data_IF_566467974830
#
_entry.id   IF_566467974830
#
_cell.length_a   1.000
_cell.length_b   1.000
_cell.length_c   1.000
_cell.angle_alpha   90.00
_cell.angle_beta   90.00
_cell.angle_gamma   90.00
#
_symmetry.space_group_name_H-M   'P 1'
#
loop_
_entity.id
_entity.type
_entity.pdbx_description
1 polymer ?
#
# COMPACT_ATOMS: atom_id res chain seq x y z
N UNK A 1 -12.76 5.60 3.34
CA UNK A 1 -12.47 6.63 1.73
C UNK A 1 -13.93 6.68 1.44
N UNK A 2 -13.90 5.44 0.42
CA UNK A 2 -15.78 5.10 -0.58
C UNK A 2 -16.47 5.31 0.27
N UNK A 3 -16.93 5.09 1.62
CA UNK A 3 -17.74 4.98 2.48
C UNK A 3 -17.88 6.23 2.68
N UNK A 4 -17.67 7.10 3.36
CA UNK A 4 -17.27 8.36 3.92
C UNK A 4 -17.80 9.22 2.84
N UNK A 5 -17.00 9.03 1.79
CA UNK A 5 -18.19 9.78 0.38
C UNK A 5 -18.94 9.53 0.07
N UNK A 6 -19.60 8.63 -0.36
CA UNK A 6 -20.91 7.88 -0.40
C UNK A 6 -22.34 8.62 0.87
N UNK A 7 -21.48 8.23 2.05
CA UNK A 7 -22.44 8.96 3.31
C UNK A 7 -22.47 10.63 3.04
N UNK A 8 -21.71 11.32 2.44
CA UNK A 8 -21.10 12.55 1.82
C UNK A 8 -22.47 13.00 1.06
N UNK A 9 -22.08 11.85 -0.19
CA UNK A 9 -23.11 12.09 -1.09
C UNK A 9 -24.01 12.02 -0.98
N UNK A 10 -24.70 11.18 -0.35
CA UNK A 10 -26.46 10.70 0.49
C UNK A 10 -26.56 11.87 1.07
N UNK A 11 -26.17 12.36 2.23
CA UNK A 11 -26.34 13.48 2.90
C UNK A 11 -26.85 14.84 2.21
N UNK A 12 -26.17 15.20 0.61
CA UNK A 12 -26.12 16.00 0.02
C UNK A 12 -26.89 16.25 -0.98
N UNK A 13 -27.72 14.93 -1.49
CA UNK A 13 -28.15 14.85 -2.66
C UNK A 13 -29.17 14.04 -2.50
N UNK A 14 -29.28 13.20 -1.49
CA UNK A 14 -29.83 11.79 -1.13
C UNK A 14 -29.80 10.52 -1.69
N UNK A 15 -30.25 9.82 -1.47
CA UNK A 15 -30.47 8.17 -1.60
C UNK A 15 -30.85 8.44 -2.97
N UNK A 16 -30.00 7.36 -3.87
CA UNK A 16 -30.10 7.61 -5.63
C UNK A 16 -30.34 8.82 -6.21
N UNK A 17 -29.26 9.90 -5.70
CA UNK A 17 -29.25 11.18 -5.84
C UNK A 17 -27.73 10.92 -6.89
N UNK A 18 -27.75 12.26 -7.62
CA UNK A 18 -27.53 12.61 -8.71
C UNK A 18 -26.87 13.53 -8.58
N UNK A 19 -25.30 14.00 -8.53
CA UNK A 19 -24.17 15.18 -8.93
C UNK A 19 -24.41 15.38 -10.54
N UNK A 20 -25.08 16.19 -11.07
CA UNK A 20 -24.68 16.32 -12.33
C UNK A 20 -23.08 16.86 -13.07
N UNK A 21 -22.62 17.52 -11.38
CA UNK A 21 -21.21 18.40 -12.16
C UNK A 21 -20.32 17.86 -11.08
N UNK A 22 -19.54 16.20 -11.72
CA UNK A 22 -18.80 15.75 -10.79
C UNK A 22 -18.41 16.43 -9.51
N UNK A 23 -17.21 17.44 -10.46
CA UNK A 23 -16.31 18.53 -9.60
C UNK A 23 -17.04 19.14 -8.43
N UNK A 24 -18.30 19.63 -8.49
CA UNK A 24 -18.99 20.19 -7.34
C UNK A 24 -18.65 19.58 -6.06
N UNK A 25 -19.02 18.16 -6.27
CA UNK A 25 -18.42 17.08 -4.86
C UNK A 25 -17.09 16.92 -4.69
N UNK A 26 -16.12 17.78 -5.42
CA UNK A 26 -14.79 17.31 -4.89
C UNK A 26 -14.06 17.39 -3.95
N UNK A 27 -14.84 18.65 -3.35
CA UNK A 27 -14.34 19.15 -1.59
C UNK A 27 -14.73 17.87 -0.95
N UNK A 28 -15.88 17.51 -1.11
CA UNK A 28 -16.28 16.41 -0.30
C UNK A 28 -15.78 15.09 -0.47
N UNK A 29 -15.42 14.59 -1.47
CA UNK A 29 -14.28 13.44 -1.69
C UNK A 29 -13.43 13.93 -1.04
N UNK A 30 -12.69 15.02 -0.93
CA UNK A 30 -11.35 15.59 -0.70
C UNK A 30 -11.38 15.49 1.02
N UNK A 31 -12.94 15.68 1.67
CA UNK A 31 -12.81 15.85 3.19
C UNK A 31 -12.84 13.97 3.53
N UNK A 32 -13.29 13.49 3.02
CA UNK A 32 -13.90 11.87 2.98
C UNK A 32 -12.39 11.06 2.86
N UNK A 33 -11.16 11.82 2.31
CA UNK A 33 -9.29 11.36 2.42
C UNK A 33 -9.18 11.99 3.85
N UNK A 34 -9.58 12.99 4.67
CA UNK A 34 -8.94 13.21 6.21
C UNK A 34 -9.59 12.11 7.25
N UNK A 35 -11.25 12.01 6.75
CA UNK A 35 -11.97 11.15 7.83
C UNK A 35 -12.03 9.74 7.84
N UNK A 36 -10.92 9.25 7.35
CA UNK A 36 -11.17 7.60 7.12
C UNK A 36 -11.18 6.99 8.71
N UNK A 37 -12.52 6.64 8.98
CA UNK A 37 -12.99 6.01 10.21
C UNK A 37 -12.86 4.36 9.47
N UNK A 38 -12.54 3.21 10.26
CA UNK A 38 -12.60 2.22 9.62
C UNK A 38 -14.39 1.70 10.21
N UNK A 39 -15.12 1.40 9.57
CA UNK A 39 -16.37 0.88 9.75
C UNK A 39 -16.31 -0.23 10.50
N UNK A 40 -17.74 -0.40 11.78
CA UNK A 40 -17.71 -0.57 13.17
C UNK A 40 -17.62 -2.60 12.60
N UNK A 41 -18.03 -2.99 11.44
CA UNK A 41 -17.90 -4.37 10.80
C UNK A 41 -16.92 -4.73 10.32
N UNK A 42 -15.84 -4.20 9.77
CA UNK A 42 -14.54 -4.33 9.73
C UNK A 42 -13.34 -4.61 11.22
N UNK A 43 -13.85 -3.17 11.86
CA UNK A 43 -13.19 -2.91 13.13
C UNK A 43 -13.43 -4.54 13.69
N UNK A 44 -14.20 -5.31 13.75
CA UNK A 44 -14.88 -6.62 14.30
C UNK A 44 -13.81 -7.41 13.96
N UNK A 45 -13.65 -7.96 12.29
CA UNK A 45 -12.46 -8.16 11.52
C UNK A 45 -11.42 -8.10 12.22
N UNK A 46 -10.77 -6.78 12.02
CA UNK A 46 -10.02 -6.42 12.37
C UNK A 46 -8.79 -6.75 13.80
N UNK A 47 -10.12 -6.85 15.19
CA UNK A 47 -9.59 -7.33 15.84
C UNK A 47 -9.41 -9.05 16.32
N UNK A 48 -10.35 -9.60 15.42
CA UNK A 48 -9.96 -10.90 15.53
C UNK A 48 -8.28 -10.97 14.64
N UNK A 49 -8.02 -10.58 13.80
CA UNK A 49 -6.74 -10.88 13.48
C UNK A 49 -5.43 -10.40 14.30
N UNK A 50 -6.05 -9.08 15.23
CA UNK A 50 -4.54 -8.58 16.01
C UNK A 50 -4.51 -9.67 17.36
N UNK A 51 -5.66 -10.81 17.18
CA UNK A 51 -5.24 -11.74 18.28
C UNK A 51 -4.66 -12.74 18.20
N UNK A 52 -4.45 -13.42 17.00
CA UNK A 52 -3.38 -13.99 16.80
C UNK A 52 -1.73 -14.14 17.40
N UNK A 53 -1.20 -15.38 17.89
CA UNK A 53 -0.41 -15.25 18.67
C UNK A 53 1.32 -15.18 17.67
N UNK A 54 1.89 -14.56 18.66
CA UNK A 54 3.29 -14.12 17.95
C UNK A 54 4.19 -15.52 18.51
N UNK A 55 5.02 -16.01 17.76
CA UNK A 55 6.04 -16.71 17.62
C UNK A 55 7.52 -16.29 17.36
N UNK A 56 8.35 -16.23 18.08
CA UNK A 56 9.60 -16.25 18.34
C UNK A 56 9.60 -14.53 17.22
N UNK A 57 9.12 -13.48 17.94
CA UNK A 57 9.13 -12.15 16.74
C UNK A 57 8.51 -12.11 15.62
N UNK A 58 7.98 -13.06 15.52
CA UNK A 58 6.73 -12.98 13.94
C UNK A 58 5.40 -13.64 14.42
N UNK A 59 4.55 -13.16 13.30
CA UNK A 59 3.30 -13.15 13.72
C UNK A 59 2.74 -13.72 12.42
N UNK A 60 2.62 -15.43 12.15
CA UNK A 60 2.37 -16.10 10.91
C UNK A 60 0.68 -15.80 10.52
N UNK A 61 0.12 -15.45 9.34
CA UNK A 61 -1.10 -15.50 8.88
C UNK A 61 -1.44 -16.98 8.01
N UNK A 62 -2.68 -17.98 8.98
CA UNK A 62 -2.23 -18.82 8.23
C UNK A 62 -3.81 -18.84 7.42
N UNK A 63 -3.60 -19.45 6.12
CA UNK A 63 -4.75 -19.19 4.65
C UNK A 63 -5.91 -19.68 5.54
N UNK A 64 -6.45 -20.60 5.87
CA UNK A 64 -7.47 -20.86 6.52
C UNK A 64 -8.31 -19.47 7.44
N UNK A 65 -7.47 -18.99 7.99
CA UNK A 65 -8.34 -17.47 8.85
C UNK A 65 -8.22 -16.69 8.35
N UNK A 66 -7.45 -16.54 6.65
CA UNK A 66 -7.39 -15.50 6.10
C UNK A 66 -8.37 -15.71 4.90
N UNK A 67 -8.85 -16.62 5.04
CA UNK A 67 -10.30 -16.64 3.96
C UNK A 67 -11.43 -17.09 4.55
N UNK A 68 -11.32 -17.95 6.00
CA UNK A 68 -12.51 -17.24 6.62
C UNK A 68 -13.20 -15.66 6.87
N UNK A 69 -12.14 -14.83 7.15
CA UNK A 69 -12.53 -13.25 7.18
C UNK A 69 -12.55 -12.80 5.89
N UNK A 70 -12.12 -13.04 4.73
CA UNK A 70 -12.57 -12.39 3.50
C UNK A 70 -13.75 -13.26 3.30
N UNK A 71 -14.05 -14.30 3.74
CA UNK A 71 -15.50 -14.68 3.61
C UNK A 71 -17.06 -13.92 4.41
N UNK A 72 -16.68 -13.25 5.23
CA UNK A 72 -17.05 -12.66 6.00
C UNK A 72 -17.13 -10.94 5.70
N UNK A 73 -15.95 -10.67 5.07
CA UNK A 73 -16.13 -9.43 4.46
C UNK A 73 -17.45 -8.93 4.08
N UNK A 74 -17.62 -7.35 4.16
CA UNK A 74 -18.60 -7.03 4.17
C UNK A 74 -19.13 -7.04 1.97
N UNK A 75 -20.13 -7.28 1.39
CA UNK A 75 -20.30 -7.73 0.16
C UNK A 75 -19.84 -6.26 -0.58
N UNK A 76 -20.09 -5.08 -0.02
CA UNK A 76 -20.21 -3.72 -1.21
C UNK A 76 -18.34 -3.47 -0.73
N UNK A 77 -17.33 -4.37 0.15
CA UNK A 77 -15.78 -4.20 -0.13
C UNK A 77 -15.73 -5.49 -1.61
N UNK A 78 -16.46 -5.89 -1.91
CA UNK A 78 -16.05 -6.96 -3.10
C UNK A 78 -16.93 -6.20 -4.12
N UNK A 79 -17.96 -5.82 -4.41
CA UNK A 79 -19.17 -5.70 -5.29
C UNK A 79 -18.16 -4.01 -6.86
N UNK A 80 -16.80 -4.61 -6.64
CA UNK A 80 -16.12 -3.93 -7.52
C UNK A 80 -14.64 -4.52 -7.60
N UNK A 81 -14.01 -4.79 -9.26
CA UNK A 81 -12.86 -5.44 -9.01
C UNK A 81 -11.92 -4.25 -8.44
N UNK A 82 -11.24 -5.13 -7.76
CA UNK A 82 -9.37 -4.47 -7.59
C UNK A 82 -8.24 -4.51 -8.09
N UNK A 83 -7.38 -3.51 -7.87
CA UNK A 83 -6.23 -4.33 -8.70
C UNK A 83 -5.22 -3.55 -7.43
N UNK A 84 -3.79 -4.35 -6.90
CA UNK A 84 -2.88 -4.01 -6.23
C UNK A 84 -1.30 -4.12 -7.36
N UNK A 85 -1.01 -2.69 -6.58
CA UNK A 85 0.55 -2.77 -6.91
C UNK A 85 1.35 -3.11 -5.78
N UNK A 86 1.96 -4.78 -5.92
CA UNK A 86 3.04 -5.12 -4.69
C UNK A 86 4.34 -4.74 -5.08
N UNK A 87 4.83 -4.21 -4.18
CA UNK A 87 6.70 -4.03 -4.90
C UNK A 87 7.48 -5.08 -3.84
N UNK A 88 8.05 -5.93 -4.25
CA UNK A 88 8.60 -6.80 -3.44
C UNK A 88 10.01 -7.08 -3.86
N UNK A 89 10.58 -7.92 -3.01
CA UNK A 89 11.97 -8.56 -3.07
C UNK A 89 11.90 -9.87 -2.60
N UNK A 90 12.73 -10.56 -3.40
CA UNK A 90 13.00 -12.19 -3.60
C UNK A 90 14.26 -12.02 -2.46
N UNK A 91 14.23 -12.86 -1.07
CA UNK A 91 15.46 -13.41 -0.38
C UNK A 91 16.12 -14.17 -0.64
N UNK A 92 17.35 -13.90 -1.07
CA UNK A 92 18.06 -15.33 -1.94
C UNK A 92 18.11 -16.53 -1.00
N UNK A 93 18.52 -16.13 0.30
CA UNK A 93 18.64 -17.36 1.28
C UNK A 93 17.65 -18.38 1.34
N UNK A 94 16.67 -17.64 1.78
CA UNK A 94 15.43 -18.59 2.81
C UNK A 94 14.32 -18.26 1.76
N UNK A 95 14.36 -17.30 0.12
CA UNK A 95 13.18 -17.39 -1.05
C UNK A 95 12.41 -17.00 -0.32
N UNK A 96 12.17 -16.12 0.51
CA UNK A 96 11.08 -15.06 1.27
C UNK A 96 10.70 -14.35 0.01
N UNK A 97 9.95 -13.74 -0.38
CA UNK A 97 8.72 -12.48 -1.29
C UNK A 97 8.91 -11.67 0.10
N UNK A 98 9.57 -10.62 0.08
CA UNK A 98 9.43 -9.84 1.23
C UNK A 98 8.28 -8.38 0.92
N UNK A 99 7.67 -7.95 1.03
CA UNK A 99 6.52 -7.12 0.79
C UNK A 99 7.36 -5.46 1.51
N UNK A 100 7.73 -4.45 0.25
CA UNK A 100 8.10 -2.91 0.84
C UNK A 100 6.56 -1.97 0.79
N UNK A 101 6.02 -2.26 -0.45
CA UNK A 101 4.70 -1.41 -0.39
C UNK A 101 3.51 -2.22 -1.79
N UNK A 102 2.64 -1.59 -0.74
CA UNK A 102 1.50 -1.84 -1.30
C UNK A 102 0.64 -0.79 -1.56
N UNK A 103 0.35 -0.41 -2.96
CA UNK A 103 -0.54 0.50 -3.91
C UNK A 103 -1.72 0.40 -4.70
N UNK A 104 -2.32 0.90 -4.83
CA UNK A 104 -3.74 0.89 -5.90
C UNK A 104 -2.57 0.48 -7.20
N UNK A 105 -3.89 -0.97 -8.07
CA UNK A 105 -2.54 -0.92 -8.97
C UNK A 105 -3.10 -0.85 -10.18
N UNK A 106 -4.25 -0.99 -11.30
CA UNK A 106 -4.26 -0.41 -12.22
C UNK A 106 -2.96 -0.33 -13.35
N UNK A 107 -1.94 -0.57 -13.41
CA UNK A 107 -0.98 0.12 -14.02
C UNK A 107 -0.44 1.28 -13.84
N UNK A 108 -0.75 2.05 -12.62
CA UNK A 108 -0.17 2.91 -11.58
C UNK A 108 1.36 2.64 -12.17
N UNK A 109 1.98 1.76 -11.67
CA UNK A 109 3.25 1.73 -11.23
C UNK A 109 4.65 1.07 -12.46
N UNK A 110 3.22 0.71 -13.54
CA UNK A 110 4.05 0.14 -14.59
C UNK A 110 3.72 1.36 -15.96
N UNK A 111 3.02 1.98 -15.99
CA UNK A 111 2.55 2.89 -17.49
C UNK A 111 3.77 3.55 -17.98
N UNK A 112 4.52 4.72 -16.79
CA UNK A 112 5.08 5.59 -17.44
C UNK A 112 6.41 5.03 -17.70
N UNK A 113 6.49 3.83 -18.12
CA UNK A 113 8.04 3.07 -18.08
C UNK A 113 7.78 2.17 -19.95
N UNK A 114 6.53 1.93 -20.39
CA UNK A 114 6.25 1.48 -21.32
C UNK A 114 6.74 2.16 -22.58
N UNK A 115 7.05 3.25 -22.81
CA UNK A 115 7.17 3.71 -24.27
C UNK A 115 8.84 3.63 -23.80
N UNK A 116 9.39 3.47 -23.47
CA UNK A 116 10.87 2.35 -23.35
C UNK A 116 10.87 0.73 -23.04
N UNK A 117 9.69 0.45 -22.64
CA UNK A 117 9.57 -1.21 -23.15
C UNK A 117 9.16 -1.87 -24.58
N UNK A 118 9.63 -2.74 -24.11
CA UNK A 118 9.40 -3.57 -25.58
C UNK A 118 7.81 -3.49 -26.56
N UNK A 119 8.28 -3.56 -27.59
CA UNK A 119 6.85 -3.04 -29.05
C UNK A 119 5.78 -4.12 -28.19
N UNK A 120 4.98 -3.87 -28.16
CA UNK A 120 3.64 -4.22 -27.83
C UNK A 120 3.01 -4.39 -26.29
N UNK A 121 4.29 -4.06 -24.99
CA UNK A 121 3.94 -4.09 -23.54
C UNK A 121 2.91 -3.34 -23.36
N UNK A 122 2.89 -1.64 -24.34
CA UNK A 122 1.48 -1.03 -23.72
C UNK A 122 0.34 -1.81 -24.27
N UNK A 123 0.43 -2.71 -25.34
CA UNK A 123 -0.85 -3.56 -25.49
C UNK A 123 -1.19 -4.68 -24.49
N UNK A 124 -0.10 -5.11 -24.08
CA UNK A 124 -0.35 -6.41 -23.44
C UNK A 124 -0.67 -5.92 -21.99
N UNK A 125 -0.35 -4.71 -21.23
CA UNK A 125 -1.01 -3.74 -20.14
C UNK A 125 -2.28 -3.60 -20.19
N UNK A 126 -2.72 -3.03 -21.65
CA UNK A 126 -3.83 -2.26 -21.69
C UNK A 126 -5.21 -3.89 -21.67
N UNK A 127 -4.87 -4.97 -22.20
CA UNK A 127 -5.73 -6.05 -22.36
C UNK A 127 -5.35 -6.44 -20.81
N UNK A 128 -4.53 -6.80 -20.12
CA UNK A 128 -5.24 -6.68 -18.49
C UNK A 128 -5.88 -5.57 -17.67
N UNK A 129 -5.89 -4.56 -18.13
CA UNK A 129 -6.72 -3.73 -17.22
C UNK A 129 -8.23 -4.21 -18.07
N UNK A 130 -8.50 -3.76 -19.40
CA UNK A 130 -9.69 -4.72 -19.50
C UNK A 130 -9.91 -5.78 -18.92
N UNK A 131 -9.48 -6.47 -18.95
CA UNK A 131 -9.53 -8.10 -18.07
C UNK A 131 -9.28 -7.82 -16.99
N UNK A 132 -9.01 -7.30 -15.93
CA UNK A 132 -9.30 -7.22 -14.68
C UNK A 132 -10.36 -6.20 -14.19
N UNK A 133 -10.64 -5.31 -14.67
CA UNK A 133 -12.33 -4.16 -15.20
C UNK A 133 -13.25 -5.21 -15.39
N UNK A 134 -13.64 -6.23 -16.02
CA UNK A 134 -14.56 -7.33 -17.00
C UNK A 134 -15.13 -7.33 -18.04
N UNK A 135 -15.47 -8.56 -18.52
CA UNK A 135 -16.09 -8.03 -19.93
C UNK A 135 -17.08 -7.21 -19.69
N UNK A 136 -17.05 -6.66 -20.65
CA UNK A 136 -18.41 -5.51 -20.88
C UNK A 136 -18.61 -4.14 -19.99
N UNK A 137 -17.16 -3.87 -19.63
CA UNK A 137 -16.78 -2.81 -18.38
C UNK A 137 -16.32 -1.77 -19.73
N UNK A 138 -17.08 -0.60 -19.83
CA UNK A 138 -16.73 0.92 -20.67
C UNK A 138 -15.72 1.50 -19.16
N UNK A 139 -14.64 1.88 -20.19
CA UNK A 139 -13.79 2.37 -19.03
C UNK A 139 -12.63 3.58 -19.52
N UNK A 140 -12.50 5.00 -18.74
CA UNK A 140 -11.79 6.03 -19.58
C UNK A 140 -10.31 6.04 -18.71
N UNK A 141 -9.41 6.75 -19.16
CA UNK A 141 -8.44 7.08 -18.36
C UNK A 141 -8.52 8.69 -18.33
N UNK A 142 -7.87 9.44 -17.24
CA UNK A 142 -7.73 10.46 -16.38
C UNK A 142 -6.08 10.86 -16.20
N UNK A 143 -5.53 11.62 -17.32
CA UNK A 143 -4.42 11.68 -17.34
C UNK A 143 -3.60 13.42 -16.42
N UNK A 144 -3.83 13.53 -15.28
CA UNK A 144 -3.67 14.64 -15.24
C UNK A 144 -2.16 14.89 -14.91
N UNK A 145 -1.25 15.39 -15.44
CA UNK A 145 0.32 16.10 -15.24
C UNK A 145 0.37 16.45 -14.04
N UNK A 146 -0.21 17.76 -13.81
CA UNK A 146 0.26 18.21 -12.65
C UNK A 146 1.29 18.94 -12.24
N UNK A 147 1.86 19.09 -13.55
CA UNK A 147 3.49 20.01 -13.01
C UNK A 147 4.63 18.01 -13.13
N UNK A 148 4.17 17.20 -12.70
CA UNK A 148 4.94 15.69 -12.68
C UNK A 148 5.03 14.81 -13.03
N UNK A 149 6.43 14.99 -13.82
CA UNK A 149 6.92 14.25 -14.80
C UNK A 149 6.44 12.71 -15.03
N UNK A 150 6.63 11.87 -13.47
CA UNK A 150 6.29 10.86 -13.41
C UNK A 150 4.86 10.17 -13.67
N UNK A 151 3.90 11.46 -14.09
CA UNK A 151 2.39 10.93 -14.16
C UNK A 151 2.19 10.94 -15.69
N UNK A 152 3.48 11.21 -16.78
CA UNK A 152 3.57 10.65 -18.21
C UNK A 152 3.05 9.66 -18.13
N UNK A 153 2.33 9.33 -19.23
CA UNK A 153 1.91 7.47 -19.84
C UNK A 153 1.34 7.54 -20.88
N UNK A 154 1.37 6.00 -21.80
CA UNK A 154 0.90 6.24 -22.96
C UNK A 154 -1.05 6.41 -22.29
N UNK A 155 -1.97 6.18 -23.48
CA UNK A 155 -3.02 6.01 -23.63
C UNK A 155 -3.80 4.27 -23.75
N UNK A 156 -3.72 3.87 -22.24
CA UNK A 156 -3.82 2.58 -22.43
C UNK A 156 -5.72 1.96 -22.41
N UNK A 157 -6.11 3.01 -22.08
CA UNK A 157 -7.76 3.21 -22.37
C UNK A 157 -8.08 3.39 -23.16
N UNK A 158 -9.75 2.88 -23.95
CA UNK A 158 -10.34 3.37 -25.01
C UNK A 158 -10.38 4.95 -24.89
N UNK A 159 -10.71 5.24 -23.77
CA UNK A 159 -11.24 6.84 -23.75
C UNK A 159 -10.38 7.39 -23.03
N UNK A 160 -10.14 8.75 -23.05
CA UNK A 160 -9.10 9.95 -22.64
C UNK A 160 -10.58 10.80 -21.85
N UNK A 161 -10.93 11.48 -20.21
CA UNK A 161 -11.72 12.55 -20.12
C UNK A 161 -10.52 13.78 -19.72
N UNK A 162 -10.83 14.90 -20.29
CA UNK A 162 -10.16 15.86 -20.61
C UNK A 162 -11.00 17.40 -20.96
N UNK A 163 -10.00 18.61 -20.77
CA UNK A 163 -10.63 19.61 -21.47
C UNK A 163 -10.64 19.62 -22.44
N UNK A 164 -9.78 19.24 -23.64
CA UNK A 164 -9.31 19.25 -24.76
C UNK A 164 -10.40 18.26 -25.76
N UNK A 165 -11.58 19.30 -26.42
CA UNK A 165 -12.35 18.21 -26.99
C UNK A 165 -11.93 17.28 -28.48
N UNK A 166 -10.60 18.38 -28.77
CA UNK A 166 -10.19 17.49 -29.74
C UNK A 166 -8.96 16.24 -30.11
N UNK A 167 -8.51 16.14 -28.71
CA UNK A 167 -7.83 15.07 -27.70
C UNK A 167 -8.56 13.95 -27.34
N UNK A 168 -9.48 14.18 -26.51
CA UNK A 168 -10.63 13.70 -25.57
C UNK A 168 -11.84 13.41 -26.05
N UNK A 169 -11.76 11.93 -26.04
CA UNK A 169 -13.58 11.36 -26.14
C UNK A 169 -14.73 12.14 -25.04
N UNK A 170 -14.39 12.13 -23.94
CA UNK A 170 -15.02 12.68 -22.95
C UNK A 170 -14.19 14.15 -22.09
N UNK A 171 -15.27 15.23 -21.87
CA UNK A 171 -15.01 16.15 -20.72
C UNK A 171 -15.52 15.38 -19.08
N UNK A 172 -14.98 16.29 -18.41
CA UNK A 172 -15.85 16.40 -17.21
C UNK A 172 -17.33 16.77 -17.00
N UNK A 173 -17.83 17.65 -18.26
CA UNK A 173 -19.18 18.45 -18.19
C UNK A 173 -19.75 16.74 -18.84
N UNK A 174 -19.50 16.06 -19.40
CA UNK A 174 -20.18 14.83 -20.36
C UNK A 174 -20.30 13.45 -19.20
N UNK A 175 -20.08 13.91 -17.72
CA UNK A 175 -20.09 12.84 -16.61
C UNK A 175 -21.10 13.35 -15.77
N UNK A 176 -21.93 12.34 -15.07
CA UNK A 176 -22.19 12.54 -14.00
C UNK A 176 -22.06 11.80 -12.25
N UNK A 177 -22.33 11.84 -11.16
CA UNK A 177 -21.78 11.06 -10.31
C UNK A 177 -22.98 11.29 -9.01
N UNK A 178 -23.64 9.66 -9.56
CA UNK A 178 -24.51 8.88 -8.64
C UNK A 178 -24.40 7.87 -7.58
N UNK A 179 -25.22 7.74 -6.73
CA UNK A 179 -25.51 7.32 -6.03
C UNK A 179 -26.15 5.48 -6.43
N UNK A 180 -25.29 4.92 -6.89
CA UNK A 180 -26.01 3.73 -7.46
C UNK A 180 -26.52 2.89 -6.31
N UNK A 181 -27.74 2.49 -5.61
CA UNK A 181 -28.23 1.99 -4.77
C UNK A 181 -28.60 0.62 -4.73
N UNK A 182 -28.04 -0.35 -6.07
CA UNK A 182 -27.94 -1.51 -5.89
C UNK A 182 -26.64 -1.99 -5.37
N UNK A 183 -25.73 -1.52 -5.58
CA UNK A 183 -24.41 -1.70 -5.16
C UNK A 183 -23.86 -0.56 -3.86
N UNK A 184 -25.12 0.17 -3.83
CA UNK A 184 -24.72 1.13 -2.34
C UNK A 184 -23.49 1.72 -2.87
N UNK A 185 -22.90 2.30 -3.28
CA UNK A 185 -21.63 3.04 -4.16
C UNK A 185 -21.98 4.17 -5.07
N UNK A 186 -20.73 5.38 -5.10
CA UNK A 186 -20.31 6.00 -5.65
C UNK A 186 -20.44 5.70 -6.89
N UNK A 187 -20.77 5.63 -8.37
CA UNK A 187 -20.44 5.72 -9.83
C UNK A 187 -20.16 6.92 -9.99
N UNK A 188 -19.55 7.25 -11.57
CA UNK A 188 -19.50 7.67 -12.77
C UNK A 188 -20.30 7.42 -13.66
N UNK A 189 -21.14 8.20 -14.26
CA UNK A 189 -22.03 7.58 -15.77
C UNK A 189 -21.60 8.89 -16.82
N UNK A 190 -21.96 8.22 -17.87
CA UNK A 190 -22.12 9.19 -19.09
C UNK A 190 -23.64 9.77 -19.11
N UNK A 191 -23.72 11.00 -19.00
CA UNK A 191 -24.67 11.93 -18.66
C UNK A 191 -25.98 11.26 -19.87
N UNK A 192 -25.44 11.58 -21.31
CA UNK A 192 -25.91 11.53 -22.57
C UNK A 192 -26.80 10.20 -22.49
N UNK A 193 -26.07 9.06 -22.46
CA UNK A 193 -26.48 7.76 -22.11
C UNK A 193 -27.10 7.21 -20.90
N UNK A 194 -26.67 7.72 -20.07
CA UNK A 194 -26.91 6.53 -18.44
C UNK A 194 -25.64 5.61 -18.18
N UNK A 195 -25.26 5.63 -19.58
CA UNK A 195 -24.14 4.10 -18.81
C UNK A 195 -23.35 4.10 -17.74
N UNK A 196 -23.16 3.43 -16.80
CA UNK A 196 -21.92 3.34 -16.10
C UNK A 196 -20.65 3.44 -16.83
N UNK A 197 -19.30 4.23 -16.27
CA UNK A 197 -18.44 4.43 -16.60
C UNK A 197 -17.35 4.23 -15.05
N UNK A 198 -16.22 3.58 -15.39
CA UNK A 198 -15.05 2.81 -14.44
C UNK A 198 -14.28 3.79 -14.95
N UNK A 199 -13.37 4.55 -14.00
CA UNK A 199 -12.54 5.68 -14.17
C UNK A 199 -11.21 5.32 -13.67
N UNK A 200 -10.18 5.31 -14.04
CA UNK A 200 -8.94 4.51 -13.68
C UNK A 200 -7.90 5.96 -13.75
N UNK A 201 -7.26 6.53 -12.73
CA UNK A 201 -6.27 7.27 -12.62
C UNK A 201 -5.15 6.34 -12.46
N UNK A 202 -3.99 6.27 -13.73
CA UNK A 202 -2.68 5.60 -13.19
C UNK A 202 -1.53 6.86 -13.43
N UNK A 203 -1.55 7.68 -12.94
CA UNK A 203 -0.18 8.70 -12.61
C UNK A 203 -0.04 8.37 -11.15
N UNK A 204 1.42 8.31 -11.21
CA UNK A 204 2.17 8.20 -9.98
C UNK A 204 1.79 9.27 -8.57
N UNK A 205 1.53 10.44 -9.36
CA UNK A 205 1.60 11.19 -8.00
C UNK A 205 0.27 11.04 -6.72
N UNK A 206 0.40 11.27 -5.69
CA UNK A 206 -0.52 10.96 -4.68
C UNK A 206 -2.06 11.30 -5.03
N UNK A 207 -3.20 10.92 -5.23
CA UNK A 207 -4.49 11.95 -6.03
C UNK A 207 -4.34 12.92 -5.00
N UNK A 208 -4.09 13.07 -3.78
CA UNK A 208 -4.16 13.91 -2.43
C UNK A 208 -3.40 15.61 -3.35
N UNK A 209 -2.49 15.34 -3.80
CA UNK A 209 -1.51 16.29 -4.05
C UNK A 209 -2.10 16.86 -5.99
N UNK A 210 -3.63 15.97 -6.19
CA UNK A 210 -4.10 16.92 -7.48
C UNK A 210 -5.11 18.02 -7.02
N UNK A 211 -5.22 18.53 -7.90
CA UNK A 211 -6.46 19.58 -7.45
C UNK A 211 -7.93 19.27 -7.34
N UNK A 212 -8.55 19.60 -6.11
CA UNK A 212 -9.37 18.21 -5.59
C UNK A 212 -11.01 18.38 -6.49
N UNK A 213 -10.86 19.50 -7.27
CA UNK A 213 -12.22 19.15 -8.51
C UNK A 213 -11.91 17.92 -9.41
N UNK A 214 -10.88 17.37 -9.28
CA UNK A 214 -10.49 16.17 -9.91
C UNK A 214 -10.47 14.59 -8.89
N UNK A 215 -11.06 14.64 -7.74
CA UNK A 215 -10.86 13.61 -6.49
C UNK A 215 -12.25 12.88 -6.86
N UNK A 216 -13.55 12.91 -7.50
CA UNK A 216 -14.08 12.30 -7.87
C UNK A 216 -13.86 11.40 -9.17
N UNK A 217 -13.12 11.06 -9.70
CA UNK A 217 -12.32 10.83 -10.85
C UNK A 217 -11.22 10.37 -10.99
N UNK A 218 -10.09 10.50 -9.33
CA UNK A 218 -9.40 9.62 -8.95
C UNK A 218 -9.74 8.58 -8.22
N UNK A 219 -10.51 9.01 -7.52
CA UNK A 219 -11.47 7.69 -6.63
C UNK A 219 -12.34 6.45 -6.82
N UNK A 220 -12.41 6.51 -8.08
CA UNK A 220 -13.56 5.69 -8.29
C UNK A 220 -13.28 4.47 -8.42
N UNK A 221 -11.98 3.80 -8.64
CA UNK A 221 -11.68 2.29 -8.33
C UNK A 221 -10.42 3.01 -6.76
N UNK A 222 -10.38 1.55 -6.32
CA UNK A 222 -9.16 1.96 -4.89
C UNK A 222 -7.86 2.08 -5.16
N UNK A 223 -7.33 3.49 -4.75
CA UNK A 223 -5.92 3.67 -5.83
C UNK A 223 -4.86 4.22 -4.41
N UNK A 224 -5.27 3.30 -3.08
CA UNK A 224 -4.67 4.14 -2.04
C UNK A 224 -4.08 3.26 -1.71
N UNK A 225 -2.58 3.43 -0.48
CA UNK A 225 -1.88 3.27 0.04
C UNK A 225 -2.59 1.81 1.45
N UNK A 226 -1.94 0.58 1.06
CA UNK A 226 -2.25 -0.40 2.25
C UNK A 226 -1.24 -0.48 3.37
N UNK A 227 -1.44 -0.04 4.61
CA UNK A 227 -0.06 0.28 5.30
C UNK A 227 -0.98 -1.27 6.60
N UNK A 228 -0.45 -2.54 6.46
CA UNK A 228 -0.40 -3.26 7.56
C UNK A 228 0.26 -3.25 8.94
N UNK A 229 0.75 -2.78 9.21
CA UNK A 229 1.38 -2.16 10.29
C UNK A 229 1.11 -1.65 11.90
N UNK A 230 -0.27 -0.41 10.86
CA UNK A 230 -1.19 -0.13 12.39
C UNK A 230 -1.62 -1.44 12.56
N UNK A 231 -1.55 -2.68 12.17
CA UNK A 231 -2.49 -3.88 12.89
C UNK A 231 -2.05 -4.79 13.64
N UNK A 232 -0.76 -4.41 13.28
CA UNK A 232 0.81 -5.49 14.40
C UNK A 232 0.74 -5.26 16.12
N UNK A 233 0.32 -5.99 16.77
CA UNK A 233 0.69 -6.20 18.51
C UNK A 233 2.11 -5.35 18.78
N UNK A 234 2.42 -4.89 19.67
CA UNK A 234 3.28 -4.24 20.34
C UNK A 234 4.09 -4.67 21.09
N UNK A 235 5.36 -5.31 21.60
CA UNK A 235 5.88 -5.72 22.59
C UNK A 235 6.46 -4.55 22.87
N UNK A 236 6.51 -4.12 24.35
CA UNK A 236 7.23 -3.07 25.33
C UNK A 236 8.34 -4.05 25.58
N UNK A 237 9.87 -3.34 25.24
CA UNK A 237 11.12 -3.82 25.79
C UNK A 237 11.58 -2.70 27.02
N UNK A 238 12.11 -2.85 27.33
CA UNK A 238 12.78 -1.85 28.07
C UNK A 238 14.43 -1.43 28.17
N UNK A 239 14.38 -0.58 28.11
CA UNK A 239 16.20 0.20 27.20
C UNK A 239 16.44 1.49 28.24
N UNK A 240 17.65 1.70 28.19
CA UNK A 240 18.02 3.09 28.88
C UNK A 240 17.56 4.20 28.11
N UNK A 241 16.46 5.07 29.03
CA UNK A 241 16.23 5.95 28.94
C UNK A 241 14.43 5.55 28.59
N UNK A 242 14.16 4.53 28.60
CA UNK A 242 12.77 4.15 28.49
C UNK A 242 12.57 2.71 28.13
N UNK A 243 11.22 3.11 27.04
CA UNK A 243 10.70 2.27 26.85
C UNK A 243 10.92 1.99 25.36
N UNK A 244 11.16 0.87 24.54
CA UNK A 244 11.12 0.46 23.22
C UNK A 244 10.13 -0.11 22.60
N UNK A 245 9.24 -0.19 21.61
CA UNK A 245 7.99 -0.79 20.92
C UNK A 245 8.65 -1.60 20.06
N UNK A 246 8.56 -2.69 20.20
CA UNK A 246 8.61 -4.08 19.19
C UNK A 246 7.62 -4.07 18.07
N UNK A 247 7.28 -4.44 16.80
CA UNK A 247 6.20 -4.92 16.04
C UNK A 247 6.90 -6.46 15.31
N UNK A 248 6.07 -7.05 15.47
CA UNK A 248 6.41 -8.43 14.97
C UNK A 248 6.69 -8.10 13.64
N UNK A 249 7.39 -9.37 12.62
CA UNK A 249 7.38 -9.89 11.46
C UNK A 249 6.24 -10.40 10.93
N UNK A 250 5.25 -10.06 10.11
CA UNK A 250 4.28 -10.34 9.68
C UNK A 250 4.30 -11.06 8.64
N UNK A 251 3.82 -12.40 8.64
CA UNK A 251 4.10 -13.36 7.27
C UNK A 251 3.26 -14.01 7.08
N UNK A 252 2.81 -14.18 5.85
CA UNK A 252 1.48 -15.31 5.18
C UNK A 252 2.71 -16.26 4.36
N UNK A 253 2.88 -17.82 4.68
CA UNK A 253 3.33 -18.21 3.62
C UNK A 253 4.48 -18.15 3.85
N UNK A 254 4.84 -18.29 2.42
CA UNK A 254 6.71 -17.54 2.04
C UNK A 254 6.36 -16.10 1.69
N UNK A 255 5.29 -15.32 2.33
CA UNK A 255 5.42 -13.97 1.97
C UNK A 255 5.40 -13.06 3.09
N UNK A 256 7.03 -12.44 3.33
CA UNK A 256 6.85 -11.10 4.32
C UNK A 256 6.31 -9.77 3.44
N UNK A 257 5.01 -9.88 4.70
CA UNK A 257 4.01 -8.81 4.54
C UNK A 257 4.57 -7.79 5.04
N UNK A 258 4.93 -7.43 6.28
CA UNK A 258 5.65 -6.55 7.07
C UNK A 258 7.19 -6.59 7.83
N UNK A 259 8.45 -6.34 8.03
CA UNK A 259 9.30 -6.59 8.53
C UNK A 259 9.34 -6.16 10.17
N UNK A 260 10.12 -7.14 11.09
CA UNK A 260 10.14 -6.27 13.01
C UNK A 260 10.84 -5.46 13.08
N UNK A 261 10.40 -4.34 13.66
CA UNK A 261 10.78 -2.66 13.85
C UNK A 261 10.98 -2.91 15.13
N UNK A 262 11.84 -2.01 15.80
CA UNK A 262 11.85 -1.42 17.06
C UNK A 262 11.92 -0.01 17.63
N UNK A 263 10.77 0.76 17.72
CA UNK A 263 10.54 1.87 18.03
C UNK A 263 11.19 2.40 19.51
N UNK A 264 12.31 3.73 18.77
CA UNK A 264 13.00 4.08 19.72
C UNK A 264 12.44 5.51 20.10
N UNK A 265 11.92 5.72 20.79
CA UNK A 265 11.68 6.98 21.31
C UNK A 265 12.97 8.28 21.30
N UNK A 266 12.56 9.37 21.46
CA UNK A 266 14.03 10.03 21.80
C UNK A 266 14.66 10.41 23.12
N UNK A 267 14.11 10.01 24.06
CA UNK A 267 15.20 9.73 25.01
C UNK A 267 15.83 7.97 25.14
N UNK A 268 15.34 7.41 24.69
CA UNK A 268 16.25 5.98 24.11
C UNK A 268 17.22 6.43 23.21
N UNK A 269 16.85 7.05 22.29
CA UNK A 269 17.58 7.09 20.90
C UNK A 269 18.63 8.16 21.67
N UNK A 270 18.57 9.18 22.87
CA UNK A 270 19.62 9.72 23.29
C UNK A 270 20.36 9.20 24.11
N UNK A 271 20.02 7.87 24.83
CA UNK A 271 21.12 7.07 25.33
C UNK A 271 21.86 6.12 24.61
N UNK A 272 21.32 5.41 24.04
CA UNK A 272 22.55 4.69 22.80
C UNK A 272 22.91 5.83 22.21
N UNK A 273 22.99 6.99 21.89
CA UNK A 273 23.88 7.82 21.57
C UNK A 273 24.86 8.74 22.23
N UNK A 274 24.49 8.89 23.27
CA UNK A 274 25.32 9.21 24.59
C UNK A 274 26.48 8.27 25.04
N UNK A 275 25.91 6.81 25.06
CA UNK A 275 27.07 5.72 24.81
C UNK A 275 27.77 5.40 23.99
N UNK A 276 27.69 5.64 22.79
CA UNK A 276 28.35 5.04 21.35
C UNK A 276 29.00 6.33 21.33
N UNK A 277 28.92 8.03 21.60
CA UNK A 277 29.81 8.97 21.76
C UNK A 277 31.33 8.53 23.00
N UNK A 278 30.56 8.11 24.02
CA UNK A 278 31.02 8.04 25.59
C UNK A 278 32.69 7.00 24.78
N UNK A 279 32.23 5.73 23.90
CA UNK A 279 33.39 4.86 23.36
C UNK A 279 34.16 5.73 22.36
N UNK A 280 33.47 5.99 21.46
CA UNK A 280 34.14 7.02 20.39
C UNK A 280 35.28 8.07 20.94
N UNK A 281 35.61 8.18 21.77
CA UNK A 281 36.04 9.16 22.62
C UNK A 281 37.37 9.58 22.26
N UNK A 282 38.18 7.79 21.96
CA UNK A 282 39.94 7.80 21.87
C UNK A 282 39.52 7.34 20.30
N UNK A 283 38.57 7.73 19.57
CA UNK A 283 38.77 7.35 17.32
C UNK A 283 38.37 5.77 17.52
N UNK A 284 37.76 4.86 18.65
CA UNK A 284 37.68 3.82 18.58
C UNK A 284 36.38 3.52 17.90
N UNK A 285 36.19 2.53 17.74
CA UNK A 285 34.85 2.26 17.05
C UNK A 285 34.24 1.48 17.70
N UNK A 286 32.65 1.63 18.56
CA UNK A 286 31.88 1.86 19.37
C UNK A 286 31.37 0.31 19.89
N UNK A 287 31.91 -0.52 19.41
CA UNK A 287 31.72 -1.80 18.99
C UNK A 287 30.90 -2.60 20.43
N UNK A 288 31.70 -2.00 21.56
CA UNK A 288 31.23 -2.67 23.22
C UNK A 288 29.66 -2.00 23.61
N UNK A 289 29.17 -0.97 22.94
CA UNK A 289 27.79 -0.18 22.97
C UNK A 289 26.79 -1.12 22.02
N UNK A 290 27.61 -0.97 21.06
CA UNK A 290 26.31 -1.71 19.69
C UNK A 290 26.42 -3.09 20.34
N UNK A 291 27.14 -4.19 20.60
CA UNK A 291 27.16 -5.18 20.83
C UNK A 291 26.10 -5.52 22.06
N UNK A 292 26.07 -4.30 23.10
CA UNK A 292 25.43 -4.31 24.79
C UNK A 292 23.59 -4.06 23.98
N UNK A 293 23.17 -3.35 22.69
CA UNK A 293 22.18 -2.49 22.56
C UNK A 293 22.05 -3.74 21.48
N UNK A 294 22.13 -4.32 20.81
CA UNK A 294 22.03 -5.40 20.10
C UNK A 294 21.63 -6.81 20.83
N UNK A 295 22.42 -7.18 21.43
CA UNK A 295 21.82 -7.76 23.20
C UNK A 295 20.30 -7.85 23.58
N UNK A 296 20.52 -6.37 24.57
CA UNK A 296 19.60 -6.37 24.94
C UNK A 296 17.94 -6.18 24.08
N UNK A 297 17.89 -5.66 23.01
CA UNK A 297 16.95 -5.45 22.08
C UNK A 297 16.70 -6.90 20.69
N UNK A 298 17.49 -7.65 21.13
CA UNK A 298 17.42 -9.06 19.83
C UNK A 298 17.47 -7.96 18.60
N UNK A 299 18.29 -7.32 18.49
CA UNK A 299 18.88 -6.40 17.01
C UNK A 299 19.31 -7.44 15.79
N UNK A 300 18.98 -7.46 14.80
CA UNK A 300 19.62 -8.28 13.81
C UNK A 300 20.97 -7.60 13.52
N UNK A 301 22.02 -8.04 12.54
CA UNK A 301 23.35 -6.92 12.05
C UNK A 301 22.95 -6.21 11.03
N UNK A 302 22.18 -6.00 9.92
CA UNK A 302 22.04 -5.47 9.20
C UNK A 302 20.35 -4.92 9.44
N UNK A 303 20.39 -3.70 9.49
CA UNK A 303 18.77 -2.99 9.58
C UNK A 303 18.53 -1.77 8.62
N UNK A 304 17.28 -1.47 8.18
CA UNK A 304 17.52 0.31 8.00
C UNK A 304 17.02 0.85 8.96
N UNK A 305 17.52 2.01 9.31
CA UNK A 305 16.84 2.98 9.83
C UNK A 305 15.84 4.28 9.18
N UNK A 306 15.03 4.36 9.86
CA UNK A 306 13.64 5.31 9.39
C UNK A 306 13.64 6.21 10.36
N UNK A 307 13.39 7.86 10.04
CA UNK A 307 12.08 8.62 10.86
C UNK A 307 11.10 7.74 11.80
N UNK A 308 10.98 8.30 12.87
CA UNK A 308 10.10 7.70 13.63
C UNK A 308 8.67 9.05 13.04
N UNK A 309 7.73 8.34 13.34
CA UNK A 309 6.14 8.90 12.01
C UNK A 309 6.12 10.08 13.62
N UNK A 310 5.88 11.19 13.28
CA UNK A 310 5.87 12.14 14.28
C UNK A 310 3.80 12.36 14.58
N UNK A 311 3.24 12.28 15.20
CA UNK A 311 1.80 12.50 15.42
C UNK A 311 1.36 13.89 14.68
N UNK A 312 0.74 13.48 13.55
CA UNK A 312 0.03 14.61 12.71
C UNK A 312 -1.15 15.24 13.66
N UNK A 313 -0.84 16.04 14.15
CA UNK A 313 -2.45 16.72 15.35
C UNK A 313 -3.04 17.89 14.27
N UNK A 314 -2.06 18.43 13.65
CA UNK A 314 -2.70 19.84 12.92
C UNK A 314 -2.27 20.36 11.01
N UNK A 315 -2.25 18.68 10.67
CA UNK A 315 -1.83 19.18 9.14
C UNK A 315 -3.31 18.34 8.38
N UNK A 316 -3.15 19.23 7.45
CA UNK A 316 -4.15 18.49 6.34
C UNK A 316 -3.13 17.32 5.53
N UNK A 317 -3.89 15.97 5.47
CA UNK A 317 -3.07 14.96 4.72
C UNK A 317 -2.32 15.29 3.79
N UNK A 318 -2.64 16.34 2.93
CA UNK A 318 -1.73 16.72 1.51
C UNK A 318 -0.27 17.37 2.20
N UNK A 319 -0.63 17.81 3.53
CA UNK A 319 0.97 18.88 4.08
C UNK A 319 1.75 17.89 4.99
N UNK A 320 0.55 16.90 5.43
CA UNK A 320 1.48 15.63 6.23
C UNK A 320 2.29 14.53 5.19
N UNK A 321 1.65 14.38 4.00
CA UNK A 321 2.39 13.37 3.06
C UNK A 321 3.50 14.50 2.44
N UNK A 322 3.37 15.85 2.46
CA UNK A 322 4.27 16.85 1.74
C UNK A 322 5.72 16.53 2.66
N UNK A 323 5.25 16.58 4.13
CA UNK A 323 6.04 16.22 5.27
C UNK A 323 6.96 14.98 5.32
N UNK A 324 6.01 14.35 5.02
CA UNK A 324 6.24 12.69 4.72
C UNK A 324 7.89 12.54 3.45
N UNK A 325 7.76 13.28 2.39
CA UNK A 325 8.65 13.75 1.17
C UNK A 325 9.64 13.91 1.91
N UNK A 326 9.77 14.75 2.30
CA UNK A 326 10.43 15.53 3.01
C UNK A 326 11.46 15.09 4.39
N UNK A 327 10.89 14.03 4.45
CA UNK A 327 11.85 13.22 5.92
C UNK A 327 12.73 12.44 4.95
N UNK A 328 14.09 12.27 5.98
CA UNK A 328 15.32 11.61 5.81
C UNK A 328 14.82 10.03 5.08
N UNK A 329 15.38 10.11 4.21
CA UNK A 329 14.99 8.46 3.30
C UNK A 329 15.47 7.11 4.20
N UNK A 330 15.00 5.88 4.25
CA UNK A 330 15.69 5.09 4.97
C UNK A 330 17.27 4.55 4.73
N UNK A 331 17.67 4.78 5.53
CA UNK A 331 18.87 4.27 5.31
C UNK A 331 19.49 3.25 6.10
N UNK A 332 20.60 2.13 5.00
CA UNK A 332 21.13 1.35 5.50
C UNK A 332 22.46 1.11 6.95
N UNK A 333 22.24 -0.06 7.35
CA UNK A 333 22.77 0.27 8.48
C UNK A 333 23.24 -1.42 9.10
N UNK A 334 24.89 -1.28 9.13
CA UNK A 334 25.52 -2.47 9.52
C UNK A 334 26.08 -2.61 10.14
N UNK A 335 25.45 -2.98 11.47
CA UNK A 335 25.97 -2.93 12.84
C UNK A 335 27.05 -3.89 12.90
N UNK A 336 27.59 -4.84 11.98
CA UNK A 336 28.73 -5.77 11.91
C UNK A 336 30.35 -5.01 11.20
N UNK A 337 29.60 -3.69 10.30
CA UNK A 337 30.50 -3.08 9.84
C UNK A 337 31.22 -1.76 10.31
N UNK A 338 32.24 -1.29 10.58
CA UNK A 338 33.20 -0.58 11.33
C UNK A 338 32.97 0.87 10.64
N UNK A 339 32.97 1.16 9.46
CA UNK A 339 32.94 2.45 9.27
C UNK A 339 31.26 2.55 9.40
N UNK A 340 30.70 1.72 9.24
CA UNK A 340 28.97 2.09 10.02
C UNK A 340 28.84 2.68 11.21
N UNK A 341 29.64 1.32 12.23
CA UNK A 341 29.70 2.30 13.45
C UNK A 341 30.04 3.86 14.24
N UNK A 342 31.13 3.98 13.66
CA UNK A 342 31.71 5.31 13.19
C UNK A 342 30.79 6.79 12.68
N UNK A 343 29.91 5.92 11.83
CA UNK A 343 28.96 7.27 11.50
C UNK A 343 27.77 7.06 12.61
N UNK A 344 27.44 6.26 12.99
CA UNK A 344 26.28 5.78 13.46
C UNK A 344 25.70 6.50 14.45
N UNK A 345 26.35 7.81 15.51
CA UNK A 345 25.91 8.43 15.98
C UNK A 345 25.13 9.43 15.42
N UNK A 346 25.93 10.15 14.08
CA UNK A 346 25.63 11.12 13.03
C UNK A 346 24.46 11.25 12.27
N UNK A 347 24.16 9.16 11.94
CA UNK A 347 22.92 9.21 11.26
C UNK A 347 21.94 9.20 12.23
N UNK A 348 22.20 8.71 13.73
CA UNK A 348 20.67 9.15 14.78
C UNK A 348 20.42 10.20 14.96
N UNK A 349 21.43 11.34 14.86
CA UNK A 349 21.28 12.65 15.64
C UNK A 349 20.06 13.27 14.30
N UNK A 350 19.63 12.69 12.92
CA UNK A 350 19.24 12.86 12.21
C UNK A 350 17.47 13.14 12.59
N UNK A 351 16.91 12.15 13.37
CA UNK A 351 16.00 11.60 14.13
C UNK A 351 15.85 12.37 15.24
N UNK A 352 15.81 13.73 15.27
CA UNK A 352 15.15 14.50 17.06
C UNK A 352 13.80 14.04 17.14
N UNK A 353 13.17 13.69 16.41
CA UNK A 353 11.56 12.92 16.91
C UNK A 353 11.77 11.41 17.13
N UNK A 354 12.98 10.90 17.64
CA UNK A 354 13.22 9.24 17.40
C UNK A 354 13.32 8.53 16.24
N UNK A 355 13.49 7.33 15.99
CA UNK A 355 13.80 6.63 14.98
C UNK A 355 13.46 5.09 15.28
N UNK A 356 12.94 4.33 14.02
CA UNK A 356 12.96 3.27 13.92
C UNK A 356 13.94 2.18 13.48
N UNK A 357 14.30 1.52 13.63
CA UNK A 357 14.96 0.37 13.36
C UNK A 357 14.25 -0.82 12.58
N UNK A 358 14.20 -0.78 11.38
CA UNK A 358 13.53 -1.99 10.80
C UNK A 358 14.57 -3.40 10.66
N UNK A 359 14.02 -4.71 10.27
CA UNK A 359 15.47 -5.68 10.24
C UNK A 359 15.46 -5.57 8.42
N UNK A 360 16.56 -5.47 7.74
CA UNK A 360 17.31 -6.07 6.93
C UNK A 360 16.92 -6.87 6.21
N UNK A 361 15.51 -7.37 4.92
CA UNK A 361 15.10 -8.47 4.65
C UNK A 361 15.27 -8.23 3.41
N UNK A 362 15.31 -8.73 1.98
CA UNK A 362 16.90 -9.15 2.19
C UNK A 362 18.16 -8.65 3.00
N UNK A 363 18.96 -9.35 3.45
CA UNK A 363 20.28 -9.23 3.98
C UNK A 363 20.68 -7.69 2.95
N UNK A 364 21.11 -6.76 3.63
CA UNK A 364 22.02 -5.78 2.54
C UNK A 364 23.45 -6.59 2.00
N UNK A 365 24.00 -7.39 2.38
CA UNK A 365 24.96 -7.82 2.28
C UNK A 365 25.13 -9.18 3.20
N UNK A 366 27.07 -9.78 2.87
CA UNK A 366 27.11 -10.89 2.97
C UNK A 366 27.28 -11.99 2.30
N UNK A 367 26.65 -11.62 1.28
CA UNK A 367 26.41 -12.91 0.12
C UNK A 367 28.00 -13.18 -0.79
N UNK A 368 27.88 -14.15 -1.25
CA UNK A 368 29.18 -15.06 -1.58
C UNK A 368 30.11 -14.26 -3.08
N UNK A 369 29.32 -13.22 -3.76
CA UNK A 369 29.43 -12.15 -4.73
C UNK A 369 28.70 -10.79 -4.26
N UNK A 370 29.04 -10.10 -5.52
CA UNK A 370 28.37 -8.80 -5.71
C UNK A 370 26.79 -9.34 -6.50
N UNK A 371 25.92 -8.82 -5.65
CA UNK A 371 24.65 -9.02 -6.08
C UNK A 371 23.89 -7.31 -6.41
N UNK A 372 22.97 -7.32 -7.22
CA UNK A 372 22.49 -6.09 -7.58
C UNK A 372 20.90 -6.61 -6.25
N UNK A 373 20.78 -5.57 -5.83
CA UNK A 373 19.23 -5.42 -5.14
C UNK A 373 17.96 -5.30 -5.66
N UNK A 374 17.35 -5.74 -6.37
CA UNK A 374 16.55 -6.24 -7.36
C UNK A 374 14.70 -5.83 -6.64
N UNK A 375 13.90 -4.98 -7.04
CA UNK A 375 13.00 -4.87 -6.76
C UNK A 375 11.90 -5.26 -7.56
N UNK A 376 10.71 -5.90 -7.28
CA UNK A 376 9.66 -6.15 -8.26
C UNK A 376 8.58 -5.46 -8.49
N UNK A 377 7.66 -5.14 -9.09
CA UNK A 377 6.31 -4.56 -8.82
C UNK A 377 5.93 -6.11 -9.78
N UNK A 378 4.84 -6.32 -8.80
CA UNK A 378 3.95 -7.43 -9.21
C UNK A 378 2.06 -6.88 -8.90
N UNK A 379 1.67 -7.06 -10.10
CA UNK A 379 0.24 -6.67 -9.70
C UNK A 379 -0.85 -7.69 -10.02
N UNK A 380 -1.82 -7.29 -9.15
CA UNK A 380 -2.86 -8.32 -8.72
C UNK A 380 -4.16 -7.72 -8.68
N UNK A 381 -4.78 -8.57 -9.79
CA UNK A 381 -6.42 -8.21 -9.71
C UNK A 381 -7.10 -9.35 -8.82
N UNK A 382 -8.24 -8.62 -8.68
CA UNK A 382 -9.45 -9.13 -7.82
C UNK A 382 -10.93 -8.91 -8.68
N UNK A 383 -11.36 -9.82 -9.21
CA UNK A 383 -12.58 -9.35 -9.89
C UNK A 383 -13.56 -9.10 -8.79
N UNK A 384 -14.85 -8.52 -8.92
CA UNK A 384 -15.94 -7.94 -8.75
C UNK A 384 -16.86 -9.74 -8.11
N UNK A 385 -17.05 -9.52 -6.68
CA UNK A 385 -18.39 -10.46 -6.18
C UNK A 385 -19.69 -9.48 -6.83
N UNK A 386 -20.56 -10.68 -7.53
CA UNK A 386 -21.73 -10.18 -7.72
C UNK A 386 -22.67 -10.21 -6.29
N UNK A 387 -23.53 -9.68 -6.30
CA UNK A 387 -24.24 -9.73 -4.99
C UNK A 387 -24.91 -11.14 -5.06
N UNK A 388 -24.85 -11.82 -3.58
CA UNK A 388 -25.30 -13.15 -3.55
C UNK A 388 -26.45 -13.11 -4.12
N UNK A 389 -27.42 -13.37 -5.34
CA UNK A 389 -28.16 -14.16 -5.43
C UNK A 389 -29.12 -15.25 -4.59
N UNK A 390 -29.70 -14.34 -3.58
CA UNK A 390 -30.69 -15.44 -2.51
C UNK A 390 -31.00 -16.48 -3.54
N UNK A 391 -30.67 -17.49 -2.87
CA UNK A 391 -31.35 -18.80 -3.95
C UNK A 391 -30.54 -19.30 -5.13
N UNK A 392 -29.66 -19.90 -5.03
CA UNK A 392 -29.67 -21.38 -5.56
C UNK A 392 -28.16 -22.19 -4.62
N UNK A 393 -28.52 -23.40 -4.26
CA UNK A 393 -27.30 -23.80 -3.53
C UNK A 393 -26.86 -25.06 -5.26
N UNK A 394 -26.32 -24.12 -5.70
CA UNK A 394 -25.55 -25.11 -6.70
C UNK A 394 -24.20 -26.16 -6.11
N UNK A 395 -24.66 -27.34 -6.20
CA UNK A 395 -23.64 -28.73 -5.56
C UNK A 395 -22.59 -28.59 -6.39
N UNK A 396 -21.54 -28.11 -6.76
CA UNK A 396 -19.62 -28.35 -7.18
C UNK A 396 -19.73 -29.68 -7.43
N UNK A 397 -19.87 -29.88 -8.96
CA UNK A 397 -19.41 -31.50 -9.58
C UNK A 397 -17.61 -31.57 -8.46
N UNK A 398 -18.19 -33.12 -8.17
CA UNK A 398 -16.15 -33.52 -7.37
C UNK A 398 -15.60 -33.10 -8.89
N UNK A 399 -14.69 -33.13 -8.55
CA UNK A 399 -13.38 -33.21 -9.17
C UNK A 399 -12.63 -34.25 -9.44
N UNK A 400 -12.78 -35.68 -10.12
CA UNK A 400 -12.19 -36.76 -10.32
C UNK A 400 -11.11 -36.73 -10.45
N UNK A 401 -10.09 -37.29 -10.05
CA UNK A 401 -8.65 -37.41 -9.96
C UNK A 401 -8.00 -37.98 -11.43
N UNK A 402 -7.02 -37.33 -11.55
CA UNK A 402 -5.99 -37.75 -13.03
C UNK A 402 -5.70 -39.26 -12.21
N UNK A 403 -5.77 -39.93 -13.16
CA UNK A 403 -5.39 -41.25 -12.71
C UNK A 403 -4.22 -41.45 -13.31
N UNK A 404 -2.65 -41.74 -12.79
CA UNK A 404 -1.42 -42.16 -14.05
C UNK A 404 -1.85 -43.40 -14.23
N UNK A 405 -1.01 -43.40 -15.36
CA UNK A 405 -0.96 -44.71 -16.35
C UNK A 405 0.42 -44.45 -16.87
N UNK A 406 1.18 -45.46 -16.47
CA UNK A 406 2.50 -45.26 -17.27
C UNK A 406 2.66 -46.22 -18.56
N UNK A 407 3.62 -46.23 -19.13
CA UNK A 407 3.28 -46.85 -20.56
C UNK A 407 5.03 -47.03 -20.81
N UNK A 408 5.77 -47.74 -20.39
CA UNK A 408 7.29 -48.30 -21.42
C UNK A 408 6.80 -48.82 -22.59
N UNK A 409 7.22 -48.42 -23.70
CA UNK A 409 7.87 -48.85 -24.68
C UNK A 409 9.28 -48.40 -24.94
#
# INVERSE_FOLDING_TARGET
MRRAARDRFVARYGVGGVCGAPWEFGADVAAAWSEVRVPAELAALRAEFTALAEVDGELALPAGAVRALAGRLPGWTAARPLSYAWFVQRDPADGLLCVNHIYGGWGRFTSRFLDAAPPGAAAEVARQLRAGLGPGARAAQIRPVGGFNANLHPLLLAEEIGPDRHRTALAEADLELVHDRRTDQLRLRIRSTGEPLDVLYLGFLAPIMLPQRLAPLLDDHPNGAVDLRSWLPRTALTAPGGTVLRTPRLRHRQVVLTRRRWHLPPPVLAALRSELAEEARELTVPLAAVARWRSRLGLPEQLFLHPAAEPVTDRTPAEAFAAHLRAPKPQPVDLGNPLHLLHLDRWLARHPGGAVLEEALPAIGGGSGPERTVELVVESYRPARGPATDGESETAPARTGLRNAGGER
#
